data_IF_067914344247
#
_entry.id   IF_067914344247
#
_cell.length_a   1.000
_cell.length_b   1.000
_cell.length_c   1.000
_cell.angle_alpha   90.00
_cell.angle_beta   90.00
_cell.angle_gamma   90.00
#
_symmetry.space_group_name_H-M   'P 1'
#
loop_
_entity.id
_entity.type
_entity.pdbx_description
1 polymer ?
#
# COMPACT_ATOMS: atom_id res chain seq x y z
N UNK A 1 16.98 -12.94 -6.29
CA UNK A 1 15.29 -13.46 -6.21
C UNK A 1 15.28 -13.36 -7.86
N UNK A 2 15.03 -14.71 -8.71
CA UNK A 2 15.02 -14.83 -10.26
C UNK A 2 13.28 -14.77 -10.40
N UNK A 3 13.24 -13.50 -10.95
CA UNK A 3 11.80 -13.64 -11.98
C UNK A 3 11.21 -14.79 -12.46
N UNK A 4 10.02 -14.63 -12.45
CA UNK A 4 9.40 -15.82 -12.92
C UNK A 4 9.68 -15.92 -14.57
N UNK A 5 10.24 -14.90 -14.87
CA UNK A 5 10.66 -15.05 -16.89
C UNK A 5 12.06 -15.03 -16.85
N UNK A 6 12.67 -14.96 -15.61
CA UNK A 6 14.51 -15.46 -16.00
C UNK A 6 14.85 -13.89 -16.32
N UNK A 7 14.15 -12.61 -16.82
CA UNK A 7 14.91 -11.72 -16.91
C UNK A 7 15.15 -10.58 -15.46
N UNK A 8 15.95 -10.10 -15.03
CA UNK A 8 16.48 -9.56 -14.30
C UNK A 8 15.51 -8.27 -14.12
N UNK A 9 15.16 -7.82 -12.97
CA UNK A 9 14.43 -6.35 -13.16
C UNK A 9 15.09 -5.67 -11.76
N UNK A 10 16.00 -4.92 -12.39
CA UNK A 10 17.37 -3.79 -11.84
C UNK A 10 17.31 -2.79 -10.73
N UNK A 11 16.04 -2.09 -11.53
CA UNK A 11 15.16 -1.02 -10.24
C UNK A 11 14.34 -2.00 -8.91
N UNK A 12 14.86 -1.71 -7.51
CA UNK A 12 14.22 -2.11 -6.68
C UNK A 12 12.91 -1.86 -6.74
N UNK A 13 12.15 -0.67 -6.85
CA UNK A 13 10.75 -0.67 -7.43
C UNK A 13 10.27 -1.04 -7.82
N UNK A 14 10.40 -1.54 -8.92
CA UNK A 14 10.05 -2.45 -10.09
C UNK A 14 9.66 -3.49 -9.49
N UNK A 15 10.52 -4.23 -8.67
CA UNK A 15 10.36 -5.60 -7.95
C UNK A 15 9.30 -5.51 -7.27
N UNK A 16 8.53 -4.87 -6.91
CA UNK A 16 7.54 -4.43 -5.54
C UNK A 16 6.18 -4.26 -6.11
N UNK A 17 5.93 -3.65 -7.67
CA UNK A 17 5.18 -3.08 -8.19
C UNK A 17 4.34 -3.98 -8.70
N UNK A 18 2.95 -3.88 -8.24
CA UNK A 18 1.35 -4.52 -8.45
C UNK A 18 1.25 -3.70 -10.17
N UNK A 19 0.96 -4.23 -11.23
CA UNK A 19 0.56 -3.99 -12.58
C UNK A 19 -0.73 -3.68 -12.81
N UNK A 20 -1.54 -2.51 -12.34
CA UNK A 20 -3.26 -2.28 -12.60
C UNK A 20 -3.86 -1.76 -14.19
N UNK A 21 -3.98 -2.70 -14.61
CA UNK A 21 -4.61 -2.12 -16.26
C UNK A 21 -6.51 -2.43 -15.59
N UNK A 22 -7.21 -0.91 -15.89
CA UNK A 22 -8.76 -1.03 -15.71
C UNK A 22 -9.24 -1.82 -16.72
N UNK A 23 -10.89 -2.21 -16.55
CA UNK A 23 -11.34 -3.17 -17.60
C UNK A 23 -11.82 -1.86 -18.79
N UNK A 24 -12.11 -0.69 -18.78
CA UNK A 24 -11.88 0.19 -19.63
C UNK A 24 -11.16 0.26 -20.98
N UNK A 25 -9.44 -0.16 -20.36
CA UNK A 25 -8.22 -0.29 -20.93
C UNK A 25 -8.28 -1.90 -21.68
N UNK A 26 -9.38 -3.24 -21.08
CA UNK A 26 -9.49 -4.04 -21.91
C UNK A 26 -10.97 -4.36 -22.32
N UNK A 27 -11.07 -3.60 -23.80
CA UNK A 27 -12.81 -3.43 -24.28
C UNK A 27 -13.47 -5.15 -24.88
N UNK A 28 -12.62 -5.90 -24.94
CA UNK A 28 -12.73 -7.51 -26.34
C UNK A 28 -13.17 -8.15 -24.92
N UNK A 29 -13.11 -7.89 -23.41
CA UNK A 29 -13.78 -8.82 -22.31
C UNK A 29 -14.35 -8.41 -21.71
N UNK A 30 -15.29 -6.57 -21.20
CA UNK A 30 -16.14 -6.44 -21.16
C UNK A 30 -17.70 -7.02 -21.08
N UNK A 31 -17.98 -7.12 -20.26
CA UNK A 31 -19.12 -7.76 -19.52
C UNK A 31 -19.42 -9.64 -20.02
N UNK A 32 -18.31 -10.08 -19.55
CA UNK A 32 -17.44 -11.74 -19.52
C UNK A 32 -17.00 -11.85 -18.07
N UNK A 33 -17.43 -13.11 -18.10
CA UNK A 33 -16.82 -13.70 -16.30
C UNK A 33 -15.42 -13.28 -16.04
N UNK A 34 -15.05 -13.06 -15.04
CA UNK A 34 -13.29 -13.21 -14.87
C UNK A 34 -12.28 -14.33 -14.81
N UNK A 35 -13.40 -15.77 -14.59
CA UNK A 35 -13.49 -17.41 -14.75
C UNK A 35 -12.93 -17.29 -15.77
N UNK A 36 -13.32 -16.94 -17.14
CA UNK A 36 -13.22 -17.08 -18.47
C UNK A 36 -11.60 -16.72 -18.84
N UNK A 37 -10.97 -16.01 -18.24
CA UNK A 37 -9.96 -15.28 -18.65
C UNK A 37 -8.53 -16.36 -17.63
N UNK A 38 -7.44 -16.58 -18.24
CA UNK A 38 -6.11 -16.02 -17.56
C UNK A 38 -5.15 -15.44 -18.02
N UNK A 39 -4.09 -15.01 -17.19
CA UNK A 39 -2.77 -14.61 -17.68
C UNK A 39 -1.69 -15.18 -17.50
N UNK A 40 -1.04 -14.89 -18.57
CA UNK A 40 -0.09 -15.98 -19.00
C UNK A 40 1.41 -14.83 -19.10
N UNK A 41 2.46 -15.60 -19.09
CA UNK A 41 3.70 -15.08 -19.35
C UNK A 41 4.92 -15.95 -20.44
N UNK A 42 5.84 -15.50 -21.40
CA UNK A 42 6.52 -16.19 -22.15
C UNK A 42 7.83 -16.68 -21.22
N UNK A 43 7.95 -17.56 -21.03
CA UNK A 43 9.01 -18.19 -19.80
C UNK A 43 9.74 -19.69 -20.93
N UNK A 44 10.87 -19.95 -20.86
CA UNK A 44 11.29 -20.90 -21.53
C UNK A 44 10.72 -21.03 -22.89
N UNK A 45 9.84 -20.33 -23.99
CA UNK A 45 9.71 -20.54 -25.02
C UNK A 45 8.02 -21.05 -25.16
N UNK A 46 7.54 -21.15 -24.12
CA UNK A 46 6.55 -21.33 -23.72
C UNK A 46 5.22 -20.55 -22.71
N UNK A 47 3.83 -20.29 -23.02
CA UNK A 47 3.13 -19.57 -22.47
C UNK A 47 3.12 -20.07 -21.15
N UNK A 48 3.33 -19.76 -19.98
CA UNK A 48 3.15 -20.13 -18.58
C UNK A 48 2.32 -19.27 -18.09
N UNK A 49 1.33 -19.66 -16.69
CA UNK A 49 0.36 -18.63 -15.72
C UNK A 49 0.97 -18.21 -15.20
N UNK A 50 0.43 -17.03 -15.05
CA UNK A 50 1.01 -15.97 -13.55
C UNK A 50 0.06 -15.91 -12.79
N UNK A 51 0.28 -15.29 -11.45
CA UNK A 51 -0.52 -14.70 -10.64
C UNK A 51 -0.90 -13.55 -11.15
N UNK A 52 -2.34 -13.74 -11.21
CA UNK A 52 -3.33 -12.34 -11.22
C UNK A 52 -4.72 -12.32 -10.84
N UNK A 53 -5.34 -11.13 -10.55
CA UNK A 53 -6.52 -11.35 -9.96
C UNK A 53 -7.54 -10.24 -10.56
N UNK A 54 -8.92 -10.37 -10.86
CA UNK A 54 -9.79 -9.04 -11.02
C UNK A 54 -10.36 -8.60 -9.85
N UNK A 55 -9.99 -7.62 -10.15
CA UNK A 55 -10.87 -6.70 -8.65
C UNK A 55 -11.69 -5.85 -8.91
N UNK A 56 -12.95 -6.45 -8.74
CA UNK A 56 -14.59 -5.41 -8.35
C UNK A 56 -14.36 -3.84 -7.72
N UNK A 57 -14.72 -3.07 -8.04
CA UNK A 57 -14.54 -1.97 -7.74
C UNK A 57 -16.14 -1.36 -6.79
N UNK A 58 -16.06 -0.33 -5.55
CA UNK A 58 -17.20 -0.65 -4.89
C UNK A 58 -17.59 0.92 -5.64
N UNK A 59 -19.36 1.34 -5.07
CA UNK A 59 -19.90 2.60 -5.65
C UNK A 59 -18.95 4.05 -5.07
N UNK A 60 -17.44 4.28 -4.50
CA UNK A 60 -16.91 4.69 -3.83
C UNK A 60 -15.24 5.10 -4.62
N UNK A 61 -15.12 3.86 -5.03
CA UNK A 61 -14.00 3.58 -6.62
C UNK A 61 -12.83 2.93 -5.32
N UNK A 62 -12.97 2.23 -4.07
CA UNK A 62 -12.57 1.46 -3.75
C UNK A 62 -12.39 -0.09 -4.12
N UNK A 63 -11.75 -1.41 -3.71
CA UNK A 63 -11.68 -2.25 -3.84
C UNK A 63 -13.16 -3.00 -3.52
N UNK A 64 -13.88 -3.63 -4.35
CA UNK A 64 -15.19 -3.87 -3.50
C UNK A 64 -14.65 -5.54 -2.37
N UNK A 65 -14.89 -5.69 -1.46
CA UNK A 65 -15.18 -7.09 -0.95
C UNK A 65 -16.50 -7.24 0.23
N UNK A 66 -16.39 -8.66 -0.58
CA UNK A 66 -17.68 -9.41 -0.14
C UNK A 66 -18.19 -9.01 1.49
N UNK A 67 -19.23 -8.50 1.80
CA UNK A 67 -19.77 -8.20 3.21
C UNK A 67 -19.58 -6.99 3.68
N UNK A 68 -18.99 -5.86 2.72
CA UNK A 68 -18.75 -4.69 3.45
C UNK A 68 -19.75 -3.71 3.02
N UNK A 69 -20.47 -2.70 3.52
CA UNK A 69 -21.33 -1.65 3.18
C UNK A 69 -21.54 -0.84 2.26
N UNK A 70 -20.42 -0.65 1.65
CA UNK A 70 -19.99 0.13 0.15
C UNK A 70 -20.58 -1.48 -1.19
N UNK A 71 -21.81 -1.04 -1.82
CA UNK A 71 -22.31 -1.84 -2.60
C UNK A 71 -21.26 -1.77 -3.78
N UNK A 72 -20.92 -2.76 -4.67
CA UNK A 72 -20.41 -3.30 -5.50
C UNK A 72 -20.52 -2.01 -6.61
N UNK A 73 -19.84 -1.81 -7.76
CA UNK A 73 -20.24 -0.56 -8.86
C UNK A 73 -19.90 -1.52 -10.29
N UNK A 74 -21.01 -2.20 -10.33
CA UNK A 74 -21.43 -2.93 -11.70
C UNK A 74 -22.26 -4.29 -11.19
N UNK A 75 -21.61 -5.57 -11.45
CA UNK A 75 -21.56 -6.87 -11.36
C UNK A 75 -20.53 -7.67 -10.85
N UNK A 76 -21.04 -8.70 -9.27
CA UNK A 76 -19.69 -9.20 -8.98
C UNK A 76 -19.17 -10.59 -10.24
N UNK A 77 -18.16 -10.66 -10.44
CA UNK A 77 -17.54 -11.73 -11.10
C UNK A 77 -17.40 -11.50 -12.65
N UNK A 78 -18.35 -10.29 -12.96
CA UNK A 78 -18.46 -9.79 -14.57
C UNK A 78 -17.30 -8.73 -14.77
N UNK A 79 -16.58 -8.78 -15.54
CA UNK A 79 -15.36 -7.79 -15.69
C UNK A 79 -16.21 -6.49 -16.38
N UNK A 80 -16.41 -5.03 -15.33
CA UNK A 80 -16.82 -4.03 -15.59
C UNK A 80 -15.94 -3.05 -16.21
N UNK A 81 -16.33 -1.62 -16.44
CA UNK A 81 -15.15 -0.76 -16.96
C UNK A 81 -14.21 -0.23 -15.79
N UNK A 82 -14.53 -0.33 -14.72
CA UNK A 82 -13.81 -0.05 -13.52
C UNK A 82 -12.68 -1.08 -13.05
N UNK A 83 -13.20 -2.40 -12.86
CA UNK A 83 -12.85 -3.30 -12.20
C UNK A 83 -11.23 -3.18 -12.96
N UNK A 84 -10.19 -3.81 -11.66
CA UNK A 84 -8.83 -3.63 -12.13
C UNK A 84 -8.44 -5.43 -12.52
N UNK A 85 -7.90 -5.60 -13.33
CA UNK A 85 -7.22 -6.82 -13.49
C UNK A 85 -5.33 -6.20 -12.50
N UNK A 86 -5.64 -6.84 -12.15
CA UNK A 86 -3.97 -6.76 -11.70
C UNK A 86 -2.76 -8.06 -11.29
N UNK A 87 -1.56 -7.96 -11.16
CA UNK A 87 -0.18 -8.67 -11.39
C UNK A 87 0.62 -8.28 -11.05
N UNK A 88 1.82 -8.90 -11.29
CA UNK A 88 3.45 -8.77 -10.36
C UNK A 88 3.98 -8.11 -11.78
N UNK A 89 4.71 -6.85 -11.62
CA UNK A 89 5.42 -6.25 -12.81
C UNK A 89 6.54 -7.50 -12.92
N UNK A 90 7.44 -8.33 -12.05
CA UNK A 90 8.27 -9.21 -11.93
C UNK A 90 8.22 -10.72 -13.12
N UNK A 91 6.32 -10.79 -12.66
CA UNK A 91 6.27 -12.45 -13.26
C UNK A 91 6.12 -11.96 -15.04
N UNK A 92 6.23 -10.70 -15.63
CA UNK A 92 5.80 -10.27 -17.20
C UNK A 92 7.38 -11.19 -17.71
N UNK A 93 6.83 -11.87 -18.69
CA UNK A 93 7.87 -12.41 -20.01
C UNK A 93 8.37 -11.51 -20.71
N UNK A 94 9.16 -12.55 -21.87
CA UNK A 94 9.79 -12.41 -22.74
C UNK A 94 8.23 -11.95 -24.13
N UNK A 95 8.71 -11.39 -25.05
CA UNK A 95 7.99 -11.55 -26.14
C UNK A 95 7.38 -12.92 -26.66
N UNK A 96 6.34 -13.50 -27.20
CA UNK A 96 5.89 -14.48 -27.54
C UNK A 96 6.55 -14.55 -29.40
N UNK A 97 6.77 -15.77 -29.60
CA UNK A 97 7.23 -15.89 -31.04
C UNK A 97 6.08 -16.10 -32.22
N UNK A 98 6.26 -15.61 -33.11
CA UNK A 98 5.43 -15.40 -34.51
C UNK A 98 4.51 -16.89 -34.71
N UNK A 99 5.00 -17.77 -34.44
CA UNK A 99 4.35 -18.62 -33.86
C UNK A 99 2.77 -19.19 -33.80
N UNK A 100 2.04 -19.74 -34.15
CA UNK A 100 0.12 -19.25 -33.79
C UNK A 100 0.25 -20.05 -32.40
N UNK A 101 0.28 -19.47 -31.51
CA UNK A 101 -0.02 -19.77 -30.00
C UNK A 101 -1.47 -20.24 -29.66
N UNK A 102 -1.97 -19.84 -30.41
CA UNK A 102 -3.55 -19.99 -30.80
C UNK A 102 -4.24 -21.90 -30.52
N UNK A 103 -3.45 -22.74 -30.88
CA UNK A 103 -3.73 -24.61 -31.02
C UNK A 103 -3.94 -24.97 -29.86
N UNK A 104 -3.14 -24.20 -28.68
CA UNK A 104 -3.04 -24.82 -27.42
C UNK A 104 -3.82 -24.71 -26.05
N UNK A 105 -3.80 -23.67 -26.31
CA UNK A 105 -3.67 -22.46 -24.69
C UNK A 105 -5.52 -21.86 -24.79
N UNK A 106 -6.12 -21.68 -25.69
CA UNK A 106 -7.22 -20.60 -25.89
C UNK A 106 -6.70 -19.76 -27.03
N UNK A 107 -7.80 -18.24 -26.50
CA UNK A 107 -7.27 -17.24 -27.67
C UNK A 107 -6.75 -16.05 -26.63
N UNK A 108 -5.67 -15.29 -27.23
CA UNK A 108 -4.83 -14.15 -27.05
C UNK A 108 -5.86 -12.92 -27.28
N UNK A 109 -6.68 -12.56 -26.17
CA UNK A 109 -7.55 -11.21 -26.38
C UNK A 109 -6.45 -10.20 -26.09
N UNK A 110 -5.59 -10.02 -25.57
CA UNK A 110 -4.66 -8.78 -25.73
C UNK A 110 -3.23 -9.35 -24.95
N UNK A 111 -2.41 -8.43 -25.83
CA UNK A 111 -1.32 -8.36 -25.34
C UNK A 111 -0.72 -7.06 -24.35
N UNK A 112 -0.16 -7.11 -22.81
CA UNK A 112 -0.11 -6.23 -22.46
C UNK A 112 1.66 -6.28 -22.64
N UNK A 113 2.00 -4.78 -22.70
CA UNK A 113 3.27 -4.44 -22.68
C UNK A 113 4.28 -3.39 -21.96
N UNK A 114 4.80 -3.67 -21.12
CA UNK A 114 5.24 -2.65 -20.46
C UNK A 114 6.91 -2.44 -21.52
N UNK A 115 7.43 -1.24 -21.57
CA UNK A 115 8.76 -1.20 -22.28
C UNK A 115 9.52 0.05 -21.27
N UNK A 116 10.72 -0.17 -20.61
CA UNK A 116 11.05 0.23 -19.19
C UNK A 116 13.05 0.49 -19.76
N UNK A 117 13.55 1.52 -20.31
CA UNK A 117 15.00 1.31 -20.15
C UNK A 117 15.36 0.85 -21.51
N UNK A 118 14.83 0.55 -22.81
CA UNK A 118 14.73 -0.10 -23.68
C UNK A 118 14.48 -1.72 -23.36
N UNK A 119 14.36 -2.08 -22.18
CA UNK A 119 14.07 -3.65 -21.98
C UNK A 119 12.16 -3.51 -22.26
N UNK A 120 11.83 -4.29 -22.97
CA UNK A 120 10.16 -4.92 -23.17
C UNK A 120 10.19 -6.34 -22.39
N UNK A 121 8.66 -6.01 -21.80
CA UNK A 121 8.18 -7.39 -21.27
C UNK A 121 6.75 -7.74 -21.56
N UNK A 122 5.99 -8.61 -21.25
CA UNK A 122 5.29 -8.91 -21.85
C UNK A 122 4.43 -9.91 -20.94
N UNK A 123 2.85 -9.81 -20.87
CA UNK A 123 1.91 -10.66 -20.24
C UNK A 123 0.96 -10.69 -21.30
N UNK A 124 -0.14 -11.84 -21.29
CA UNK A 124 -0.91 -12.91 -22.04
C UNK A 124 -2.40 -12.38 -21.87
N UNK A 125 -3.51 -11.75 -21.90
CA UNK A 125 -4.68 -12.07 -21.49
C UNK A 125 -4.99 -13.18 -22.49
N UNK A 126 -5.65 -13.94 -21.78
CA UNK A 126 -6.33 -15.76 -22.47
C UNK A 126 -7.34 -15.77 -22.23
N UNK A 127 -8.29 -16.08 -23.30
CA UNK A 127 -9.99 -16.20 -22.55
C UNK A 127 -9.70 -17.93 -23.51
N UNK A 128 -10.66 -18.75 -22.35
CA UNK A 128 -10.81 -20.14 -23.18
C UNK A 128 -9.64 -21.05 -22.84
N UNK A 129 -8.80 -20.39 -21.57
CA UNK A 129 -8.05 -20.88 -20.42
C UNK A 129 -8.05 -21.23 -19.14
N UNK A 130 -7.98 -22.56 -18.78
CA UNK A 130 -8.18 -22.47 -17.51
C UNK A 130 -7.14 -23.02 -16.44
N UNK A 131 -5.66 -22.60 -16.71
CA UNK A 131 -4.64 -23.05 -16.51
C UNK A 131 -4.68 -21.73 -15.11
N UNK A 132 -4.27 -22.51 -14.27
CA UNK A 132 -3.71 -21.02 -13.05
C UNK A 132 -2.37 -21.23 -12.52
N UNK A 133 -1.92 -20.05 -12.00
CA UNK A 133 -0.53 -20.14 -11.28
C UNK A 133 -1.13 -20.68 -10.05
N UNK A 134 -0.31 -21.73 -8.97
CA UNK A 134 -0.38 -21.73 -7.79
C UNK A 134 0.45 -21.11 -6.72
N UNK A 135 1.22 -19.70 -7.59
CA UNK A 135 1.89 -18.90 -6.88
C UNK A 135 0.87 -17.98 -6.00
N UNK A 136 1.19 -17.36 -4.98
CA UNK A 136 0.56 -16.49 -4.33
C UNK A 136 1.42 -15.95 -3.34
N UNK A 137 1.09 -14.53 -3.68
CA UNK A 137 1.94 -13.20 -2.71
C UNK A 137 1.72 -13.11 -1.57
N UNK A 138 0.36 -13.18 -1.31
CA UNK A 138 0.08 -12.86 0.28
C UNK A 138 -1.31 -13.83 0.38
N UNK A 139 -1.78 -13.45 1.80
CA UNK A 139 -3.01 -14.50 2.25
C UNK A 139 -3.07 -13.87 3.68
N UNK A 140 -4.04 -13.73 4.03
CA UNK A 140 -4.74 -12.85 5.31
C UNK A 140 -5.36 -13.70 5.66
N UNK A 141 -5.19 -14.49 6.82
CA UNK A 141 -6.54 -14.92 8.06
C UNK A 141 -7.03 -13.81 8.66
N UNK A 142 -8.48 -13.74 8.63
CA UNK A 142 -9.34 -13.04 9.05
C UNK A 142 -9.75 -13.48 10.70
N UNK A 143 -9.97 -14.57 10.81
CA UNK A 143 -10.20 -15.41 11.87
C UNK A 143 -9.12 -14.89 13.16
N UNK A 144 -7.87 -15.09 12.95
CA UNK A 144 -6.52 -14.87 13.56
C UNK A 144 -6.17 -13.54 13.10
N UNK A 145 -6.28 -12.61 12.31
CA UNK A 145 -5.55 -11.70 12.09
C UNK A 145 -4.08 -11.79 11.64
N UNK A 146 -3.99 -12.88 11.16
CA UNK A 146 -2.61 -12.82 10.45
C UNK A 146 -2.23 -12.97 9.02
N UNK A 147 -1.60 -11.91 8.92
CA UNK A 147 -1.08 -11.93 6.97
C UNK A 147 0.35 -12.22 7.11
N UNK A 148 0.10 -13.04 5.62
CA UNK A 148 1.64 -13.23 4.92
C UNK A 148 1.56 -13.41 4.35
N UNK A 149 2.83 -12.74 3.52
CA UNK A 149 3.52 -12.32 2.17
C UNK A 149 4.59 -12.82 1.79
N UNK A 150 5.18 -12.92 0.56
CA UNK A 150 6.29 -13.09 -0.05
C UNK A 150 7.50 -12.78 0.69
N UNK A 151 6.79 -11.55 1.12
CA UNK A 151 8.68 -10.99 1.33
C UNK A 151 8.91 -10.49 3.43
N UNK A 152 7.47 -10.46 3.81
CA UNK A 152 6.86 -10.32 5.49
C UNK A 152 5.76 -11.05 6.04
N UNK A 153 5.63 -11.01 7.37
CA UNK A 153 4.43 -11.52 7.85
C UNK A 153 3.97 -10.36 9.11
N UNK A 154 3.22 -10.22 9.31
CA UNK A 154 2.18 -9.36 10.34
C UNK A 154 0.95 -9.49 11.17
N UNK A 155 1.39 -9.65 12.43
CA UNK A 155 -0.05 -9.84 13.44
C UNK A 155 -0.46 -8.79 13.60
N UNK A 156 -2.06 -8.71 13.29
CA UNK A 156 -2.78 -7.75 13.62
C UNK A 156 -3.79 -8.51 14.75
N UNK A 157 -4.20 -7.42 15.37
CA UNK A 157 -5.53 -7.44 16.70
C UNK A 157 -6.38 -8.33 15.62
N UNK A 158 -7.15 -9.54 15.80
CA UNK A 158 -8.31 -9.79 14.93
C UNK A 158 -9.38 -8.70 14.89
N UNK A 159 -9.47 -8.02 15.99
CA UNK A 159 -11.26 -7.08 16.20
C UNK A 159 -10.87 -5.64 15.04
N UNK A 160 -9.90 -5.45 14.85
CA UNK A 160 -8.70 -4.02 14.57
C UNK A 160 -7.74 -4.34 13.55
N UNK A 161 -8.14 -3.84 12.54
CA UNK A 161 -6.33 -3.56 11.62
C UNK A 161 -5.48 -2.66 12.35
N UNK A 162 -6.15 -1.70 12.76
CA UNK A 162 -4.77 -0.53 13.56
C UNK A 162 -3.99 -0.93 14.57
N UNK A 163 -4.00 -2.06 14.65
CA UNK A 163 -3.35 -2.57 15.88
C UNK A 163 -2.46 -3.46 15.78
N UNK A 164 -1.06 -3.14 15.44
CA UNK A 164 0.17 -4.18 14.54
C UNK A 164 0.89 -4.67 15.73
N UNK A 165 1.45 -5.87 15.55
CA UNK A 165 2.25 -6.37 15.81
C UNK A 165 2.88 -7.42 15.30
N UNK A 166 4.16 -8.40 16.02
CA UNK A 166 4.88 -9.01 14.95
C UNK A 166 5.35 -8.72 13.42
N UNK A 167 5.32 -7.16 13.35
CA UNK A 167 6.40 -7.35 11.43
C UNK A 167 7.42 -7.51 11.69
N UNK A 168 7.47 -9.40 10.85
CA UNK A 168 8.46 -10.23 10.27
C UNK A 168 8.84 -9.55 8.79
N UNK A 169 10.19 -9.07 8.68
CA UNK A 169 10.72 -9.40 7.06
C UNK A 169 11.76 -10.61 6.65
N UNK A 170 11.38 -11.21 5.91
CA UNK A 170 11.96 -12.35 5.61
C UNK A 170 13.73 -12.22 5.30
N UNK A 171 14.39 -12.89 5.81
CA UNK A 171 15.80 -12.41 5.61
C UNK A 171 16.42 -11.03 6.42
N UNK A 172 15.63 -10.48 6.91
CA UNK A 172 16.01 -9.56 8.17
C UNK A 172 15.91 -10.58 9.53
N UNK A 173 17.46 -10.18 9.88
CA UNK A 173 17.10 -10.72 11.13
C UNK A 173 17.48 -9.29 12.48
N UNK A 174 16.74 -9.34 12.87
CA UNK A 174 16.61 -8.08 14.25
C UNK A 174 17.44 -8.74 15.43
N UNK A 175 18.16 -7.78 16.18
CA UNK A 175 18.77 -8.27 17.28
C UNK A 175 17.77 -8.90 18.91
N UNK A 176 18.39 -9.42 19.41
CA UNK A 176 18.05 -10.43 20.54
C UNK A 176 17.01 -9.78 21.47
N UNK A 177 17.15 -8.18 21.68
CA UNK A 177 16.08 -7.59 22.56
C UNK A 177 15.16 -6.81 21.16
N UNK A 178 15.07 -6.72 19.92
CA UNK A 178 14.18 -6.56 18.85
C UNK A 178 14.51 -7.14 18.06
N UNK A 179 13.29 -8.39 17.52
CA UNK A 179 13.38 -9.16 16.42
C UNK A 179 12.87 -8.54 15.51
N UNK A 180 12.17 -7.86 15.56
CA UNK A 180 11.25 -6.88 14.11
C UNK A 180 11.75 -5.82 14.25
N UNK A 181 11.49 -5.14 13.05
CA UNK A 181 11.66 -3.33 12.50
C UNK A 181 10.73 -3.06 13.45
N UNK A 182 9.95 -3.15 13.26
CA UNK A 182 9.05 -2.40 13.86
C UNK A 182 8.24 -2.61 15.43
N UNK A 183 7.84 -1.67 15.94
CA UNK A 183 6.91 -2.32 17.52
C UNK A 183 5.89 -2.08 16.94
N UNK A 184 4.91 -1.16 16.56
CA UNK A 184 3.75 -0.44 16.29
C UNK A 184 3.73 0.43 15.77
N UNK A 185 2.33 -0.14 14.91
CA UNK A 185 2.17 1.60 14.29
C UNK A 185 1.18 2.20 15.44
N UNK A 186 1.36 3.66 15.30
CA UNK A 186 0.70 4.59 15.96
C UNK A 186 -0.62 5.72 15.24
N UNK A 187 -1.57 5.46 15.49
CA UNK A 187 -2.44 6.69 14.86
C UNK A 187 -2.98 6.97 15.93
N UNK A 188 -3.12 8.21 16.28
CA UNK A 188 -3.37 9.58 17.21
C UNK A 188 -4.30 10.48 17.15
N UNK A 189 -5.62 10.59 17.48
CA UNK A 189 -6.64 11.57 16.92
C UNK A 189 -6.10 12.57 18.55
N UNK A 190 -6.09 13.49 18.08
CA UNK A 190 -6.21 15.05 19.11
C UNK A 190 -7.45 15.90 18.74
N UNK A 191 -8.22 15.84 19.73
CA UNK A 191 -9.46 16.51 19.72
C UNK A 191 -9.85 18.11 21.10
N UNK A 192 -9.76 18.89 20.92
CA UNK A 192 -10.40 19.73 21.59
C UNK A 192 -11.32 20.72 20.98
N UNK A 193 -12.22 20.73 22.23
CA UNK A 193 -13.78 21.25 22.52
C UNK A 193 -13.80 22.81 23.75
N UNK A 194 -13.66 23.91 23.35
CA UNK A 194 -13.28 24.98 24.85
C UNK A 194 -12.15 24.20 25.67
N UNK A 195 -12.69 24.01 26.55
CA UNK A 195 -11.30 23.27 27.41
C UNK A 195 -11.34 21.86 27.46
N UNK A 196 -12.52 21.13 26.86
CA UNK A 196 -12.16 19.77 26.53
C UNK A 196 -11.40 19.65 25.88
N UNK A 197 -10.33 18.20 25.99
CA UNK A 197 -9.62 17.88 25.66
C UNK A 197 -9.44 16.15 25.66
N UNK A 198 -9.22 15.37 24.31
CA UNK A 198 -9.37 14.43 24.36
C UNK A 198 -8.00 13.66 22.93
N UNK A 199 -7.31 12.42 23.42
CA UNK A 199 -6.41 11.68 22.72
C UNK A 199 -7.35 10.44 22.60
N UNK A 200 -7.11 10.09 21.13
CA UNK A 200 -7.59 8.76 20.90
C UNK A 200 -6.45 7.87 20.78
N UNK A 201 -5.98 6.67 20.96
CA UNK A 201 -4.74 6.08 20.42
C UNK A 201 -5.62 4.98 19.37
N UNK A 202 -4.92 3.90 18.75
CA UNK A 202 -5.44 2.85 18.03
C UNK A 202 -6.33 1.94 18.29
N UNK A 203 -6.55 1.17 19.74
CA UNK A 203 -7.39 0.86 20.35
C UNK A 203 -8.82 1.54 20.91
N UNK A 204 -8.87 2.84 21.11
CA UNK A 204 -9.72 3.87 20.72
C UNK A 204 -10.75 3.99 19.87
N UNK A 205 -9.76 4.04 18.56
CA UNK A 205 -10.41 4.40 17.48
C UNK A 205 -11.79 2.72 17.29
N UNK A 206 -12.66 2.62 16.78
CA UNK A 206 -13.67 1.84 17.13
C UNK A 206 -13.82 1.27 15.93
N UNK A 207 -13.11 0.10 15.08
CA UNK A 207 -12.96 -0.21 13.29
C UNK A 207 -13.39 -1.38 14.17
N UNK A 208 -14.79 -1.84 13.22
CA UNK A 208 -15.17 -3.24 13.13
C UNK A 208 -14.54 -4.05 11.84
N UNK A 209 -14.04 -4.77 11.81
CA UNK A 209 -13.38 -5.63 10.60
C UNK A 209 -14.38 -6.37 9.96
N UNK A 210 -15.43 -6.09 8.94
CA UNK A 210 -15.85 -6.66 8.31
C UNK A 210 -16.00 -7.83 7.06
N UNK A 211 -14.62 -7.76 6.07
CA UNK A 211 -14.17 -8.98 5.21
C UNK A 211 -12.78 -8.95 5.15
N UNK A 212 -12.54 -10.27 4.03
CA UNK A 212 -11.47 -10.37 3.39
C UNK A 212 -11.70 -11.27 2.09
N UNK A 213 -10.76 -10.00 0.93
CA UNK A 213 -10.78 -11.14 -0.37
C UNK A 213 -9.49 -11.34 -0.36
N UNK A 214 -8.82 -12.52 -0.35
CA UNK A 214 -7.59 -12.92 -0.40
C UNK A 214 -7.53 -13.18 -1.99
N UNK A 215 -6.83 -12.67 -2.62
CA UNK A 215 -6.38 -12.73 -4.15
C UNK A 215 -4.68 -13.64 -4.33
N UNK A 216 -4.33 -13.85 -5.18
CA UNK A 216 -3.00 -14.39 -5.70
C UNK A 216 -1.62 -13.50 -5.64
N UNK A 217 -2.35 -12.25 -5.67
CA UNK A 217 -1.71 -10.54 -5.75
C UNK A 217 -1.55 -9.54 -4.83
N UNK A 218 -3.00 -9.62 -4.15
CA UNK A 218 -3.01 -8.72 -3.66
C UNK A 218 -4.09 -9.26 -2.40
N UNK A 219 -4.21 -8.73 -0.96
CA UNK A 219 -5.34 -9.41 0.21
C UNK A 219 -5.97 -8.02 0.58
N UNK A 220 -7.05 -8.20 0.36
CA UNK A 220 -7.79 -6.40 0.54
C UNK A 220 -8.99 -6.91 1.89
N UNK A 221 -8.64 -6.09 2.98
CA UNK A 221 -9.05 -6.50 4.46
C UNK A 221 -9.95 -5.30 4.35
N UNK A 222 -11.37 -5.43 4.29
CA UNK A 222 -12.62 -4.26 4.62
C UNK A 222 -12.65 -3.97 6.43
N UNK A 223 -13.06 -2.58 6.88
CA UNK A 223 -13.51 -2.46 7.93
C UNK A 223 -13.80 -0.96 7.77
N UNK A 224 -14.81 -0.95 9.27
CA UNK A 224 -15.70 0.27 9.15
C UNK A 224 -15.72 1.03 10.55
N UNK A 225 -15.49 2.20 10.15
CA UNK A 225 -15.20 2.81 11.65
C UNK A 225 -16.06 4.02 11.77
N UNK A 226 -16.64 4.55 12.87
CA UNK A 226 -17.56 5.37 13.25
C UNK A 226 -17.22 6.45 14.73
N UNK A 227 -16.90 7.36 14.88
CA UNK A 227 -16.51 8.01 15.70
C UNK A 227 -17.48 9.33 16.30
N UNK A 228 -18.24 9.13 17.83
CA UNK A 228 -18.99 10.37 17.86
C UNK A 228 -18.19 10.71 19.58
N UNK A 229 -17.63 11.76 19.53
CA UNK A 229 -17.27 12.06 20.76
C UNK A 229 -17.65 13.58 21.44
N UNK A 230 -18.24 13.73 22.32
CA UNK A 230 -18.60 14.76 23.29
C UNK A 230 -20.09 15.65 22.74
N UNK A 231 -20.64 13.98 21.84
CA UNK A 231 -21.73 14.27 21.43
C UNK A 231 -21.97 15.01 19.97
N UNK A 232 -20.55 15.06 19.68
CA UNK A 232 -20.43 15.56 18.00
C UNK A 232 -19.82 14.25 16.94
N UNK A 233 -20.77 14.11 16.40
CA UNK A 233 -20.46 13.22 15.23
C UNK A 233 -19.53 13.67 14.61
N UNK A 234 -17.80 12.75 14.26
CA UNK A 234 -16.55 13.46 14.31
C UNK A 234 -16.19 13.15 12.65
N UNK A 235 -16.12 11.55 12.89
CA UNK A 235 -16.33 10.67 11.20
C UNK A 235 -16.92 9.62 11.11
N UNK A 236 -17.29 9.00 10.18
CA UNK A 236 -17.28 7.88 9.81
C UNK A 236 -16.76 7.67 8.61
N UNK A 237 -16.28 6.05 8.66
CA UNK A 237 -14.97 5.90 7.56
C UNK A 237 -15.51 4.46 7.11
N UNK A 238 -15.23 4.17 5.78
CA UNK A 238 -14.50 2.74 5.42
C UNK A 238 -13.79 2.69 4.82
N UNK A 239 -12.65 1.20 5.73
CA UNK A 239 -11.21 1.19 5.00
C UNK A 239 -11.20 0.24 4.51
N UNK A 240 -10.46 0.18 3.57
CA UNK A 240 -10.05 -1.25 2.30
C UNK A 240 -8.44 -1.20 2.26
N UNK A 241 -8.15 -1.73 3.36
CA UNK A 241 -6.20 -2.12 3.29
C UNK A 241 -6.04 -2.91 2.66
N UNK A 242 -5.03 -2.42 1.69
CA UNK A 242 -4.30 -3.26 1.15
C UNK A 242 -2.95 -4.08 0.73
N UNK A 243 -3.23 -5.70 1.29
CA UNK A 243 -1.97 -5.88 1.21
C UNK A 243 -1.04 -6.67 -0.02
N UNK A 244 0.17 -6.35 -0.56
CA UNK A 244 1.06 -6.81 -1.29
C UNK A 244 2.48 -7.67 -0.95
N UNK A 245 2.78 -7.90 -1.90
CA UNK A 245 4.34 -8.77 -1.72
C UNK A 245 4.93 -7.77 -0.45
N UNK A 246 4.91 -6.35 -0.66
CA UNK A 246 5.49 -5.73 -0.47
C UNK A 246 5.74 -3.84 -0.18
N UNK A 247 3.84 -3.73 -0.21
CA UNK A 247 3.16 -2.82 0.05
C UNK A 247 2.41 -2.87 0.87
N UNK A 248 2.02 -1.53 1.76
CA UNK A 248 0.47 -1.69 2.66
C UNK A 248 -0.09 -0.30 2.55
N UNK A 249 -1.19 -0.76 1.81
CA UNK A 249 -1.98 0.68 1.33
C UNK A 249 -3.28 0.52 1.97
N UNK A 250 -3.57 1.67 2.55
CA UNK A 250 -4.95 2.24 3.98
C UNK A 250 -5.52 3.19 2.48
N UNK A 251 -6.27 2.90 1.85
CA UNK A 251 -7.12 3.82 1.44
C UNK A 251 -8.50 3.77 2.44
N UNK A 252 -9.14 5.16 2.95
CA UNK A 252 -9.81 5.01 3.83
C UNK A 252 -10.99 6.51 2.96
N UNK A 253 -12.08 5.72 3.17
CA UNK A 253 -13.22 6.87 2.55
C UNK A 253 -13.92 7.04 3.72
N UNK A 254 -13.75 8.61 3.81
CA UNK A 254 -13.64 9.19 4.99
C UNK A 254 -14.96 10.34 5.22
N UNK A 255 -16.07 10.32 6.24
CA UNK A 255 -17.19 11.53 6.08
C UNK A 255 -16.99 12.13 6.79
N UNK A 256 -16.30 13.27 6.63
CA UNK A 256 -16.41 14.44 7.95
C UNK A 256 -17.38 15.63 7.84
N UNK A 257 -18.07 15.37 9.04
CA UNK A 257 -19.43 16.39 8.95
C UNK A 257 -19.35 17.52 9.38
N UNK A 258 -20.33 18.54 9.29
CA UNK A 258 -19.91 20.08 9.28
C UNK A 258 -20.07 20.19 10.98
N UNK A 259 -20.59 19.36 11.33
CA UNK A 259 -20.29 18.92 13.03
C UNK A 259 -19.49 19.07 14.08
N UNK A 260 -18.11 18.46 12.71
CA UNK A 260 -16.96 19.00 13.20
C UNK A 260 -16.28 20.46 13.44
N UNK A 261 -16.32 20.79 12.78
CA UNK A 261 -16.61 22.22 12.94
C UNK A 261 -16.48 23.37 14.25
N UNK A 262 -17.12 22.46 14.96
CA UNK A 262 -17.53 23.00 16.60
C UNK A 262 -16.30 22.65 17.16
N UNK A 263 -14.80 21.30 17.11
CA UNK A 263 -13.95 21.53 17.44
C UNK A 263 -13.05 22.48 16.82
N UNK A 264 -12.24 23.13 18.49
CA UNK A 264 -11.28 23.99 17.76
C UNK A 264 -9.72 23.74 17.83
N UNK A 265 -9.63 21.96 17.84
CA UNK A 265 -8.42 21.07 17.32
C UNK A 265 -8.88 19.75 16.75
N UNK A 266 -8.51 19.08 15.41
CA UNK A 266 -8.55 18.27 14.80
C UNK A 266 -7.55 17.87 14.42
N UNK A 267 -6.48 17.21 14.89
CA UNK A 267 -5.14 16.67 14.16
C UNK A 267 -4.98 14.87 14.08
N UNK A 268 -4.23 14.35 13.17
CA UNK A 268 -4.34 13.03 12.91
C UNK A 268 -2.89 13.21 12.74
N UNK A 269 -2.62 11.96 13.98
CA UNK A 269 -0.99 11.42 13.61
C UNK A 269 -1.14 9.94 13.42
N UNK A 270 -0.53 9.83 11.94
CA UNK A 270 -0.09 8.28 11.92
C UNK A 270 1.56 8.10 11.79
N UNK A 271 2.22 7.22 12.80
CA UNK A 271 3.45 7.31 12.64
C UNK A 271 3.78 5.35 12.62
N UNK A 272 5.06 5.17 12.67
CA UNK A 272 5.42 4.04 12.67
C UNK A 272 6.80 3.85 14.02
N UNK A 273 6.67 2.83 14.92
CA UNK A 273 7.66 3.16 15.84
C UNK A 273 8.91 1.83 16.20
N UNK A 274 9.98 2.05 15.92
CA UNK A 274 11.16 1.12 15.19
C UNK A 274 12.05 0.98 16.78
N UNK A 275 12.59 -0.38 15.81
CA UNK A 275 12.74 -0.87 17.48
C UNK A 275 14.08 -0.69 17.32
N UNK A 276 15.28 -0.65 18.36
CA UNK A 276 16.49 -0.99 17.72
C UNK A 276 17.41 -0.39 16.34
N UNK A 277 16.98 0.82 16.04
CA UNK A 277 17.20 1.34 14.31
C UNK A 277 18.21 2.57 14.35
N UNK A 278 18.75 2.51 15.89
CA UNK A 278 19.75 3.74 16.01
C UNK A 278 21.02 3.40 14.94
N UNK A 279 21.41 4.66 14.20
CA UNK A 279 22.10 4.83 13.58
C UNK A 279 21.49 4.91 12.18
N UNK A 280 20.20 4.46 11.73
CA UNK A 280 19.53 4.66 10.69
C UNK A 280 18.86 6.24 10.08
N UNK A 281 18.99 5.93 9.10
CA UNK A 281 18.97 7.64 8.14
C UNK A 281 17.65 7.76 7.84
N UNK A 282 16.68 9.22 8.01
CA UNK A 282 15.55 9.82 8.07
C UNK A 282 15.82 10.75 7.04
N UNK A 283 15.28 10.77 6.19
CA UNK A 283 14.87 11.73 5.30
C UNK A 283 13.37 12.17 5.02
N UNK A 284 12.85 13.19 4.39
CA UNK A 284 11.67 14.30 4.23
C UNK A 284 11.77 14.50 2.73
N UNK A 285 10.86 14.70 2.03
CA UNK A 285 10.42 15.15 0.56
C UNK A 285 11.27 16.48 0.51
N UNK A 286 11.05 17.54 1.73
CA UNK A 286 11.39 18.89 1.24
C UNK A 286 12.49 19.04 2.43
N UNK A 287 13.17 17.99 3.21
CA UNK A 287 14.27 18.27 3.94
C UNK A 287 15.61 18.47 3.26
N UNK A 288 16.80 18.43 4.47
CA UNK A 288 18.32 18.62 3.70
C UNK A 288 18.53 16.99 3.09
N UNK A 289 19.61 17.04 2.33
CA UNK A 289 20.00 15.63 1.43
C UNK A 289 20.73 15.31 2.07
N UNK A 290 21.50 15.88 3.27
CA UNK A 290 22.11 15.09 4.51
C UNK A 290 21.10 14.38 5.29
N UNK A 291 21.24 13.12 5.51
CA UNK A 291 20.64 12.59 6.38
C UNK A 291 19.72 12.85 8.08
N UNK A 292 18.87 12.81 8.60
CA UNK A 292 19.34 12.58 10.43
C UNK A 292 19.56 10.92 10.68
N UNK A 293 20.26 11.48 11.85
CA UNK A 293 20.64 9.78 12.50
C UNK A 293 19.86 9.56 13.27
N UNK A 294 19.20 8.62 13.33
CA UNK A 294 18.37 8.07 14.60
C UNK A 294 19.37 7.61 15.66
N UNK A 295 18.68 7.88 16.79
CA UNK A 295 19.81 7.55 18.14
C UNK A 295 20.57 8.94 17.90
N UNK A 296 20.78 10.05 17.75
CA UNK A 296 21.86 11.34 17.35
C UNK A 296 20.70 12.26 17.89
N UNK A 297 21.10 13.02 19.42
CA UNK A 297 20.49 14.79 19.45
C UNK A 297 21.18 15.56 18.76
N UNK A 298 19.91 15.94 18.04
CA UNK A 298 20.01 17.38 17.24
C UNK A 298 19.62 18.13 17.79
N UNK A 299 19.31 19.44 17.55
CA UNK A 299 18.76 20.90 17.73
C UNK A 299 17.26 21.28 17.19
N UNK A 300 16.58 21.55 18.11
CA UNK A 300 15.08 22.17 17.04
C UNK A 300 15.43 22.29 15.81
N UNK A 301 16.44 23.38 15.37
CA UNK A 301 16.46 24.03 14.54
C UNK A 301 17.24 23.42 13.20
N UNK A 302 17.76 21.64 13.74
CA UNK A 302 18.09 21.19 12.96
C UNK A 302 17.17 20.47 12.06
N UNK A 303 16.33 19.73 13.33
CA UNK A 303 14.72 19.10 13.40
C UNK A 303 14.16 19.34 12.34
N UNK A 304 13.74 21.01 12.78
CA UNK A 304 12.93 21.73 12.00
C UNK A 304 12.87 22.07 10.42
N UNK A 305 14.00 21.20 9.56
CA UNK A 305 14.44 21.40 8.49
C UNK A 305 13.96 20.46 7.75
N UNK A 306 13.92 19.64 7.97
CA UNK A 306 13.37 18.04 7.91
C UNK A 306 11.49 17.82 7.51
N UNK A 307 11.39 18.57 6.74
CA UNK A 307 9.66 18.86 6.55
C UNK A 307 9.17 18.10 5.13
N UNK A 308 7.66 17.51 5.18
CA UNK A 308 7.05 17.13 3.84
C UNK A 308 5.73 17.86 4.14
N UNK A 309 4.76 18.18 3.13
CA UNK A 309 3.58 19.00 2.98
C UNK A 309 2.86 17.89 1.77
N UNK A 310 1.42 18.25 1.75
CA UNK A 310 0.45 18.16 0.65
C UNK A 310 1.41 17.36 -0.90
N UNK A 311 2.10 18.26 -1.45
CA UNK A 311 2.65 17.87 -2.78
C UNK A 311 3.63 17.30 -2.61
N UNK A 312 4.67 17.24 -1.45
CA UNK A 312 5.29 16.43 -1.07
C UNK A 312 5.31 15.41 0.06
N UNK A 313 4.36 14.58 0.08
CA UNK A 313 3.79 13.78 1.08
C UNK A 313 4.65 12.45 1.63
N UNK A 314 5.53 12.41 1.57
CA UNK A 314 6.58 11.64 2.03
C UNK A 314 7.42 11.62 2.96
N UNK A 315 8.00 10.84 3.94
CA UNK A 315 9.35 10.08 5.10
C UNK A 315 9.50 9.40 4.39
N UNK A 316 10.80 8.95 4.44
CA UNK A 316 11.64 7.81 4.43
C UNK A 316 12.66 7.45 5.62
N UNK A 317 12.94 6.45 5.66
CA UNK A 317 13.59 5.69 6.42
C UNK A 317 14.87 4.57 5.53
N UNK A 318 16.32 4.89 5.71
CA UNK A 318 17.22 3.73 5.40
C UNK A 318 18.04 3.27 6.74
N UNK A 319 17.73 2.02 6.63
CA UNK A 319 18.01 0.86 7.43
C UNK A 319 19.75 0.88 7.76
N UNK A 320 20.23 1.21 6.57
CA UNK A 320 21.77 0.22 6.18
C UNK A 320 21.88 -0.99 6.26
N UNK A 321 20.77 -1.64 6.86
CA UNK A 321 20.88 -3.21 6.80
C UNK A 321 19.17 -4.01 5.97
N UNK A 322 19.77 -4.04 4.54
CA UNK A 322 18.98 -3.72 3.30
C UNK A 322 17.94 -3.66 3.39
N UNK A 323 17.03 -2.57 4.20
CA UNK A 323 15.99 -2.43 4.56
C UNK A 323 15.42 -1.12 4.49
N UNK A 324 14.65 -0.14 3.74
CA UNK A 324 14.48 1.08 3.39
C UNK A 324 13.02 0.78 3.29
N UNK A 325 12.12 1.62 3.73
CA UNK A 325 10.82 2.18 3.69
C UNK A 325 10.49 3.55 3.37
N UNK A 326 9.38 3.93 2.42
CA UNK A 326 8.97 5.16 2.26
C UNK A 326 7.44 4.90 2.94
N UNK A 327 7.15 6.28 3.57
CA UNK A 327 5.90 6.67 4.06
C UNK A 327 5.12 7.78 3.25
N UNK A 328 3.83 7.35 2.65
CA UNK A 328 3.39 8.14 1.80
C UNK A 328 1.65 8.44 2.15
N UNK A 329 1.67 9.64 2.18
CA UNK A 329 0.18 10.04 2.60
C UNK A 329 -0.66 10.26 1.22
N UNK A 330 -2.08 10.27 0.69
CA UNK A 330 -2.41 11.12 -0.46
C UNK A 330 -3.82 11.41 -0.15
N UNK A 331 -4.17 12.64 -0.69
CA UNK A 331 -5.39 12.83 -0.60
C UNK A 331 -5.98 13.69 -1.53
N UNK A 332 -7.47 13.63 -2.65
CA UNK A 332 -8.33 14.12 -3.86
C UNK A 332 -7.46 15.59 -3.52
N UNK A 333 -7.40 16.34 -5.23
CA UNK A 333 -7.21 17.36 -5.52
C UNK A 333 -8.38 18.33 -4.80
N UNK A 334 -7.97 19.74 -4.50
CA UNK A 334 -8.90 20.40 -3.55
C UNK A 334 -9.06 19.96 -2.19
N UNK A 335 -9.24 19.19 -1.66
CA UNK A 335 -8.95 19.02 -0.01
C UNK A 335 -7.73 19.23 0.27
N UNK A 336 -7.79 20.61 1.36
CA UNK A 336 -6.61 20.91 1.35
C UNK A 336 -6.44 21.11 3.48
N UNK A 337 -5.59 20.08 4.22
CA UNK A 337 -5.31 20.09 5.22
C UNK A 337 -3.97 20.46 5.23
N UNK A 338 -3.79 20.87 6.98
CA UNK A 338 -2.47 21.05 6.82
C UNK A 338 -1.48 19.55 7.05
N UNK A 339 -0.76 19.48 5.94
CA UNK A 339 -0.02 18.12 6.47
C UNK A 339 1.70 18.28 6.72
N UNK A 340 2.66 17.89 7.90
CA UNK A 340 3.58 17.95 8.31
C UNK A 340 4.70 16.45 8.20
N UNK A 341 5.62 16.56 8.46
CA UNK A 341 6.45 15.73 9.06
C UNK A 341 6.53 15.60 10.05
N UNK A 342 6.26 14.12 10.99
CA UNK A 342 6.39 13.94 11.86
C UNK A 342 7.44 12.69 12.35
N UNK A 343 8.75 13.41 13.24
CA UNK A 343 9.92 12.53 14.24
C UNK A 343 10.37 13.19 15.31
N UNK A 344 9.68 11.47 16.06
CA UNK A 344 10.07 11.81 17.65
C UNK A 344 11.25 10.51 17.85
N UNK A 345 12.05 10.53 18.69
CA UNK A 345 12.99 9.67 19.03
C UNK A 345 13.89 10.21 20.68
N UNK A 346 13.26 9.39 21.35
CA UNK A 346 13.39 9.15 22.44
C UNK A 346 15.33 8.67 22.92
N UNK A 347 15.64 7.73 22.07
CA UNK A 347 16.89 7.69 22.40
C UNK A 347 17.61 8.75 21.99
N UNK A 348 17.41 9.94 21.27
CA UNK A 348 17.70 11.31 20.96
C UNK A 348 17.21 12.20 22.03
N UNK A 349 16.86 12.07 23.18
CA UNK A 349 16.64 12.77 24.60
C UNK A 349 14.44 12.96 24.31
N UNK A 350 13.63 12.85 23.34
CA UNK A 350 12.65 13.31 23.30
C UNK A 350 11.41 12.27 24.27
N UNK A 351 10.49 12.56 24.48
CA UNK A 351 9.54 12.11 25.45
C UNK A 351 9.15 10.73 24.91
N UNK A 352 9.09 9.83 25.61
CA UNK A 352 8.36 8.49 24.68
C UNK A 352 6.89 8.69 24.72
N UNK A 353 6.68 7.61 23.61
CA UNK A 353 5.18 7.53 22.99
C UNK A 353 4.55 6.61 23.56
N UNK A 354 3.68 6.31 24.57
CA UNK A 354 3.18 4.89 24.38
C UNK A 354 2.36 4.40 23.85
N UNK A 355 2.27 2.91 23.75
CA UNK A 355 2.69 1.71 23.78
C UNK A 355 4.10 1.41 23.45
N UNK A 356 4.76 0.94 24.22
CA UNK A 356 6.37 0.26 23.91
C UNK A 356 6.17 -0.91 24.15
N UNK A 357 6.18 -2.24 23.25
CA UNK A 357 6.09 -3.83 23.79
C UNK A 357 7.65 -3.89 23.45
N UNK A 358 8.77 -3.91 22.68
CA UNK A 358 9.82 -3.82 23.19
C UNK A 358 11.27 -2.80 23.67
N UNK A 359 11.69 -2.91 24.55
CA UNK A 359 12.93 -2.31 24.82
C UNK A 359 14.07 -1.50 23.76
N UNK A 360 13.71 -0.62 23.40
CA UNK A 360 14.57 0.19 22.30
C UNK A 360 13.92 0.68 21.44
N UNK A 361 12.80 0.77 21.72
CA UNK A 361 11.64 1.95 20.32
C UNK A 361 11.89 2.88 20.78
N UNK A 362 12.63 3.72 19.84
CA UNK A 362 13.18 4.76 20.23
C UNK A 362 12.92 6.12 19.10
N UNK A 363 12.92 5.72 18.06
CA UNK A 363 12.69 6.10 16.87
C UNK A 363 11.00 6.16 15.65
N UNK A 364 10.37 7.37 16.09
CA UNK A 364 8.73 7.62 15.69
C UNK A 364 9.06 8.47 14.55
N UNK A 365 8.22 7.63 13.32
CA UNK A 365 8.46 8.45 12.04
C UNK A 365 6.87 8.30 11.32
N UNK A 366 6.20 9.47 10.66
CA UNK A 366 5.53 9.32 10.02
C UNK A 366 5.13 10.48 9.30
N UNK A 367 3.90 10.91 9.57
CA UNK A 367 2.57 12.37 9.00
C UNK A 367 1.85 12.85 10.29
N UNK A 368 1.48 14.11 10.17
CA UNK A 368 0.71 14.79 11.25
C UNK A 368 -0.35 15.21 10.03
N UNK A 369 -1.53 15.30 10.32
CA UNK A 369 -2.69 16.21 9.45
C UNK A 369 -3.26 16.74 10.36
N UNK A 370 -3.25 18.31 10.02
CA UNK A 370 -4.16 19.11 10.90
C UNK A 370 -5.20 20.04 10.15
N UNK A 371 -5.85 20.47 10.42
CA UNK A 371 -7.15 21.64 9.74
C UNK A 371 -7.88 20.45 8.70
N UNK A 372 -8.31 19.99 8.85
CA UNK A 372 -8.85 18.69 7.86
C UNK A 372 -10.41 19.39 8.14
N UNK A 373 -10.39 19.44 6.92
CA UNK A 373 -11.66 20.34 6.17
C UNK A 373 -12.84 19.27 6.72
N UNK A 374 -14.25 20.14 7.14
CA UNK A 374 -15.40 19.50 7.50
C UNK A 374 -16.79 19.60 6.07
N UNK A 375 -17.45 18.70 6.76
CA UNK A 375 -18.46 19.29 5.64
C UNK A 375 -18.15 18.73 4.46
N UNK A 376 -17.35 17.44 4.17
CA UNK A 376 -16.92 16.79 3.36
C UNK A 376 -17.00 15.44 3.15
N UNK A 377 -16.77 14.64 2.12
CA UNK A 377 -16.42 13.21 1.84
C UNK A 377 -15.40 13.02 1.69
N UNK A 378 -14.20 12.53 1.73
CA UNK A 378 -12.91 12.34 0.69
C UNK A 378 -12.32 11.01 0.95
N UNK A 379 -11.42 10.65 -0.03
CA UNK A 379 -10.33 9.13 0.11
C UNK A 379 -9.38 10.21 1.17
N UNK A 380 -8.71 9.32 1.77
CA UNK A 380 -7.09 9.89 2.60
C UNK A 380 -6.83 8.49 2.04
N UNK A 381 -5.61 8.24 1.63
CA UNK A 381 -3.90 7.02 1.20
C UNK A 381 -3.32 7.51 2.17
N UNK A 382 -3.27 6.30 3.13
CA UNK A 382 -1.65 6.07 3.64
C UNK A 382 -1.43 4.61 3.30
N UNK A 383 -0.10 4.96 2.55
CA UNK A 383 0.94 3.94 2.25
C UNK A 383 2.07 3.70 3.14
N UNK A 384 2.74 2.36 2.90
CA UNK A 384 4.12 2.00 2.86
C UNK A 384 4.26 1.06 1.94
N UNK A 385 5.61 1.04 1.55
CA UNK A 385 6.66 0.99 0.59
C UNK A 385 7.45 0.64 1.01
N UNK A 386 7.94 -0.64 0.96
CA UNK A 386 9.40 -0.97 1.71
C UNK A 386 10.10 -2.46 1.11
N UNK A 387 11.34 -2.29 1.40
CA UNK A 387 12.22 -3.10 0.32
C UNK A 387 13.77 -3.24 0.31
N UNK A 388 14.67 -3.44 0.03
CA UNK A 388 15.79 -4.02 -0.22
C UNK A 388 15.94 -2.76 -1.10
N UNK A 389 17.15 -1.78 -0.56
CA UNK A 389 18.29 -0.65 -1.32
C UNK A 389 17.07 -0.09 -2.15
N UNK A 390 15.88 0.42 -1.36
CA UNK A 390 15.08 1.73 -2.05
C UNK A 390 15.74 2.70 -2.42
N UNK A 391 16.85 3.45 -1.45
CA UNK A 391 17.51 4.35 -1.33
C UNK A 391 18.65 4.72 -2.50
N UNK A 392 18.84 3.43 -2.98
CA UNK A 392 20.23 2.91 -4.06
C UNK A 392 21.34 4.11 -3.56
N UNK A 393 21.55 3.76 -2.15
CA UNK A 393 22.77 4.78 -1.29
C UNK A 393 21.98 6.02 -0.23
N UNK A 394 21.83 6.80 -0.94
CA UNK A 394 21.29 7.87 -0.49
C UNK A 394 20.62 8.89 -1.62
N UNK A 395 19.69 7.79 -1.85
CA UNK A 395 18.57 9.00 -3.67
C UNK A 395 17.44 8.59 -3.41
N UNK A 396 16.54 8.66 -1.86
CA UNK A 396 15.26 8.34 -2.20
C UNK A 396 14.49 9.27 -2.91
N UNK A 397 15.14 10.46 -3.73
CA UNK A 397 14.24 10.64 -4.71
C UNK A 397 14.09 9.93 -5.50
N UNK A 398 14.97 9.14 -6.48
CA UNK A 398 14.53 8.16 -7.47
C UNK A 398 13.60 7.44 -7.30
N UNK A 399 13.87 6.58 -5.89
CA UNK A 399 12.58 5.23 -5.53
C UNK A 399 11.20 6.32 -5.22
N UNK A 400 10.96 7.40 -5.08
CA UNK A 400 10.08 8.48 -4.64
C UNK A 400 9.70 8.47 -6.05
N UNK A 401 10.23 9.14 -6.97
CA UNK A 401 9.70 8.89 -8.62
C UNK A 401 9.43 7.85 -9.23
N UNK A 402 10.26 6.78 -9.15
CA UNK A 402 9.50 5.65 -9.23
C UNK A 402 8.50 5.06 -9.00
N UNK A 403 8.39 5.31 -7.35
CA UNK A 403 6.70 5.10 -6.68
C UNK A 403 5.82 5.83 -7.24
N UNK A 404 6.02 6.50 -7.77
CA UNK A 404 4.83 7.94 -8.22
C UNK A 404 4.44 8.02 -9.50
N UNK A 405 5.86 7.25 -10.41
CA UNK A 405 5.28 7.28 -11.74
C UNK A 405 5.26 5.31 -11.99
N UNK A 406 4.45 4.78 -11.71
CA UNK A 406 4.55 3.32 -11.96
C UNK A 406 4.59 2.93 -13.41
N UNK A 407 4.72 2.41 -14.06
CA UNK A 407 5.30 1.58 -15.35
C UNK A 407 3.47 1.36 -16.11
N UNK A 408 4.20 2.15 -17.11
CA UNK A 408 3.23 2.49 -18.04
C UNK A 408 2.75 1.19 -18.81
N UNK A 409 1.22 0.66 -18.90
CA UNK A 409 1.03 -0.36 -19.69
C UNK A 409 0.66 -0.48 -21.10
N UNK A 410 1.37 -0.36 -22.32
CA UNK A 410 0.31 -0.42 -23.36
C UNK A 410 -0.52 -1.85 -23.33
N UNK A 411 -1.47 -1.98 -24.17
CA UNK A 411 -2.46 -2.61 -24.03
C UNK A 411 -2.78 -2.79 -25.86
N UNK A 412 -2.37 -3.81 -25.92
CA UNK A 412 -2.40 -4.26 -27.46
C UNK A 412 -3.71 -5.13 -27.81
N UNK A 413 -4.68 -4.73 -28.14
CA UNK A 413 -5.93 -5.98 -28.41
C UNK A 413 -5.38 -6.53 -29.46
N UNK A 414 -6.00 -8.01 -29.55
CA UNK A 414 -5.77 -9.04 -30.38
C UNK A 414 -6.71 -8.66 -31.03
N UNK A 415 -7.36 -8.15 -32.60
CA UNK A 415 -8.19 -8.14 -33.21
C UNK A 415 -8.40 -9.89 -34.20
N UNK A 416 -7.36 -10.82 -34.09
CA UNK A 416 -7.90 -12.27 -34.51
C UNK A 416 -8.99 -12.57 -33.38
N UNK A 417 -9.39 -12.30 -32.37
CA UNK A 417 -10.26 -13.13 -31.55
C UNK A 417 -11.52 -12.66 -31.83
N UNK A 418 -11.86 -11.77 -33.27
CA UNK A 418 -13.31 -11.58 -33.44
C UNK A 418 -13.32 -12.19 -34.89
N UNK A 419 -13.82 -13.72 -34.29
CA UNK A 419 -14.55 -14.29 -35.46
C UNK A 419 -15.75 -15.30 -35.14
#
# INVERSE_FOLDING_TARGET
MLAHSGLEVSNPIRQLEVVVVTGEELPLILGEKATEHSLMAMENGQLTPIPYQFDDKNSKGLTFVPGGKLPVNGSVDIIDSFDELVFMYKDMGGKAGSAPLENKLGHIVSELEITEEGISRYAYLVKGNDERSTKRYTDYNFETGYLETESYSLQFDPDTILVWEDWKIKGFTGTGAAPNILDTMKARIFLRMGFLKATLHNSLVPVSMVGVKNGPVRSIVEGDASLVIFGIDLFSAGVSVTFTAQTIEYPIFAVFPASADLLSELNIDVTLDYVDFEGSRYRTALGPKEPLITGVEVSDEIRSQYKSDLDNPWVSISTGKNWDMFFRFQIPDGIRPTLSALYRDSAAGDKRNKPERYKGSSSELGIKLEDIPTGIETILEYSLYFGPDLWQGNNPEKAWFDITHPAIVTVNPSLMASN
#
